data_IF_577557738348
#
_entry.id   IF_577557738348
#
_cell.length_a   1.000
_cell.length_b   1.000
_cell.length_c   1.000
_cell.angle_alpha   90.00
_cell.angle_beta   90.00
_cell.angle_gamma   90.00
#
_symmetry.space_group_name_H-M   'P 1'
#
loop_
_entity.id
_entity.type
_entity.pdbx_description
1 polymer ?
#
# COMPACT_ATOMS: atom_id res chain seq x y z
N UNK A 1 5.19 -6.27 1.56
CA UNK A 1 5.56 -7.63 0.99
C UNK A 1 5.23 -9.24 1.63
N UNK A 2 4.44 -9.24 2.47
CA UNK A 2 3.94 -10.15 3.33
C UNK A 2 2.73 -9.90 3.77
N UNK A 3 1.52 -10.59 3.93
CA UNK A 3 0.83 -10.79 4.82
C UNK A 3 0.21 -10.25 5.87
N UNK A 4 1.49 -10.46 6.62
CA UNK A 4 1.49 -9.40 8.03
C UNK A 4 1.79 -7.72 7.71
N UNK A 5 2.63 -7.71 6.81
CA UNK A 5 2.52 -6.24 6.60
C UNK A 5 1.58 -5.46 5.54
N UNK A 6 0.86 -5.86 5.08
CA UNK A 6 -0.68 -6.01 4.45
C UNK A 6 -1.47 -5.71 5.83
N UNK A 7 -0.91 -6.19 6.58
CA UNK A 7 -2.27 -6.26 7.88
C UNK A 7 -1.79 -5.08 8.69
N UNK A 8 -0.45 -4.38 8.49
CA UNK A 8 -0.01 -3.51 9.46
C UNK A 8 -0.46 -2.06 8.57
N UNK A 9 -0.24 -2.60 7.18
CA UNK A 9 -0.62 -0.85 6.40
C UNK A 9 -2.05 -0.57 6.51
N UNK A 10 -2.97 -1.66 6.72
CA UNK A 10 -4.40 -1.09 6.62
C UNK A 10 -5.05 -0.87 7.59
N UNK A 11 -3.98 -1.28 9.21
CA UNK A 11 -4.50 -0.66 10.07
C UNK A 11 -4.02 0.82 10.70
N UNK A 12 -2.60 0.94 9.93
CA UNK A 12 -2.52 1.98 9.79
C UNK A 12 -2.82 2.87 8.80
N UNK A 13 -4.09 2.70 7.74
CA UNK A 13 -4.30 3.39 7.18
C UNK A 13 -4.11 4.16 5.93
N UNK A 14 -2.70 3.72 5.72
CA UNK A 14 -1.60 3.74 5.00
C UNK A 14 -1.98 2.76 3.30
N UNK A 15 -1.63 2.89 2.47
CA UNK A 15 -1.70 1.96 1.33
C UNK A 15 -1.04 0.61 1.61
N UNK A 16 -1.72 -0.23 0.90
CA UNK A 16 -1.26 -1.87 1.20
C UNK A 16 -0.40 -2.31 -0.16
N UNK A 17 0.13 -1.60 -0.60
CA UNK A 17 0.95 -2.27 -1.15
C UNK A 17 1.80 -3.56 -1.49
N UNK A 18 2.03 -4.63 -2.21
CA UNK A 18 2.65 -5.54 -2.79
C UNK A 18 3.62 -5.55 -3.91
N UNK A 19 4.62 -6.48 -3.23
CA UNK A 19 5.35 -6.89 -4.61
C UNK A 19 5.61 -8.43 -4.57
N UNK A 20 5.65 -9.71 -5.60
CA UNK A 20 5.84 -10.59 -5.55
C UNK A 20 6.65 -11.89 -4.80
N UNK A 21 7.88 -10.78 -5.19
CA UNK A 21 8.99 -11.28 -4.46
C UNK A 21 9.74 -11.26 -3.48
N UNK A 22 8.38 -11.08 -2.55
CA UNK A 22 8.82 -11.30 -0.87
C UNK A 22 8.48 -12.17 0.27
N UNK A 23 9.04 -12.21 1.23
CA UNK A 23 8.50 -13.69 1.55
C UNK A 23 7.34 -13.00 2.96
N UNK A 24 6.16 -14.19 2.28
CA UNK A 24 5.10 -14.90 2.70
C UNK A 24 4.88 -16.32 3.00
N UNK A 25 5.55 -16.21 3.90
CA UNK A 25 5.50 -18.13 4.67
C UNK A 25 5.31 -18.83 3.37
N UNK A 26 6.09 -19.03 2.58
CA UNK A 26 5.73 -20.21 1.28
C UNK A 26 3.87 -19.76 0.51
N UNK A 27 3.48 -18.87 0.95
CA UNK A 27 1.91 -18.54 0.24
C UNK A 27 2.43 -17.23 -0.57
N UNK A 28 1.70 -17.68 -2.19
CA UNK A 28 1.88 -16.19 -3.26
C UNK A 28 1.20 -14.84 -2.72
N UNK A 29 1.72 -13.71 -2.64
CA UNK A 29 1.37 -12.82 -1.78
C UNK A 29 0.03 -12.09 -2.34
N UNK A 30 -0.03 -12.50 -3.68
CA UNK A 30 -1.60 -12.14 -4.58
C UNK A 30 -2.49 -12.59 -3.70
N UNK A 31 -2.62 -13.51 -3.34
CA UNK A 31 -3.78 -14.15 -2.11
C UNK A 31 -4.16 -13.39 -1.26
N UNK A 32 -3.40 -12.55 -0.78
CA UNK A 32 -3.27 -11.80 0.21
C UNK A 32 -4.26 -10.52 0.16
N UNK A 33 -4.80 -10.59 -1.26
CA UNK A 33 -5.80 -9.29 -2.13
C UNK A 33 -5.01 -8.03 -1.56
N UNK A 34 -3.89 -7.54 -1.83
CA UNK A 34 -3.18 -6.41 -1.46
C UNK A 34 -3.95 -4.91 -2.17
N UNK A 35 -4.29 -4.12 -2.02
CA UNK A 35 -5.09 -3.24 -3.38
C UNK A 35 -4.44 -2.50 -4.58
N UNK A 36 -2.76 -3.14 -4.63
CA UNK A 36 -2.02 -3.10 -5.68
C UNK A 36 -0.76 -4.32 -5.29
N UNK A 37 -0.84 -4.77 -6.73
CA UNK A 37 0.29 -5.43 -6.77
C UNK A 37 1.45 -4.99 -7.83
N UNK A 38 2.92 -4.69 -7.58
CA UNK A 38 3.57 -4.48 -8.27
C UNK A 38 4.31 -4.97 -9.18
N UNK A 39 4.83 -5.36 -10.45
CA UNK A 39 5.93 -6.19 -10.81
C UNK A 39 7.09 -5.80 -11.44
N UNK A 40 7.59 -4.60 -11.05
CA UNK A 40 8.76 -4.11 -10.69
C UNK A 40 8.93 -2.61 -10.20
N UNK A 41 10.31 -1.99 -9.69
CA UNK A 41 10.29 -0.63 -8.59
C UNK A 41 9.84 0.27 -9.56
N UNK A 42 10.28 0.45 -10.56
CA UNK A 42 9.74 1.94 -11.10
C UNK A 42 8.22 2.38 -10.80
N UNK A 43 7.26 0.95 -11.55
CA UNK A 43 6.05 1.44 -11.06
C UNK A 43 5.51 1.71 -9.39
N UNK A 44 6.48 1.11 -8.29
CA UNK A 44 6.66 1.76 -7.55
C UNK A 44 6.80 2.88 -7.15
N UNK A 45 7.79 3.56 -7.97
CA UNK A 45 8.29 4.74 -7.40
C UNK A 45 7.46 6.01 -8.52
N UNK A 46 7.01 5.46 -9.29
CA UNK A 46 5.78 6.58 -10.36
C UNK A 46 4.61 6.14 -9.66
N UNK A 47 4.44 5.46 -8.77
CA UNK A 47 2.98 4.97 -7.64
C UNK A 47 2.82 6.45 -6.14
N UNK A 48 4.49 6.24 -5.97
CA UNK A 48 4.85 7.07 -4.91
C UNK A 48 5.12 8.49 -4.67
N UNK A 49 5.64 8.56 -6.17
CA UNK A 49 5.66 10.18 -6.57
C UNK A 49 4.23 10.98 -6.99
N UNK A 50 3.45 9.89 -7.42
CA UNK A 50 2.41 10.37 -8.24
C UNK A 50 1.28 11.24 -6.59
N UNK A 51 1.06 12.54 -7.63
CA UNK A 51 -0.13 13.58 -6.50
C UNK A 51 -1.05 12.46 -5.90
N UNK A 52 -1.51 12.98 -4.57
CA UNK A 52 -2.11 11.84 -3.92
C UNK A 52 -3.96 12.66 -4.22
N UNK A 53 -4.70 11.89 -4.80
CA UNK A 53 -5.98 12.61 -5.15
C UNK A 53 -7.41 12.56 -3.93
N UNK A 54 -6.03 12.17 -2.78
CA UNK A 54 -7.20 12.41 -1.84
C UNK A 54 -7.35 13.71 -0.95
N UNK A 55 -8.43 14.41 -1.02
CA UNK A 55 -8.79 16.04 -0.66
C UNK A 55 -8.36 15.81 0.63
N UNK A 56 -7.03 16.42 1.32
CA UNK A 56 -6.86 16.42 2.38
C UNK A 56 -8.66 17.59 2.96
N UNK A 57 -8.56 16.77 4.09
CA UNK A 57 -9.75 17.41 4.78
C UNK A 57 -9.10 18.44 5.75
N UNK A 58 -9.19 19.37 5.50
CA UNK A 58 -8.24 20.58 6.15
C UNK A 58 -9.62 20.74 7.30
N UNK A 59 -9.52 20.85 8.57
CA UNK A 59 -10.28 20.66 10.49
C UNK A 59 -10.12 22.01 9.97
N UNK A 60 -11.18 23.12 9.08
CA UNK A 60 -11.96 24.56 9.25
C UNK A 60 -11.58 24.29 10.87
N UNK A 61 -11.21 24.90 11.46
CA UNK A 61 -11.08 25.58 13.06
C UNK A 61 -12.48 25.78 13.70
N UNK A 62 -12.98 25.24 14.43
CA UNK A 62 -13.91 25.92 15.17
C UNK A 62 -13.48 26.78 16.49
N UNK A 63 -13.94 27.86 16.07
CA UNK A 63 -13.97 28.80 16.78
C UNK A 63 -14.25 28.97 18.54
#
# INVERSE_FOLDING_TARGET
DSQTDLAAARNAGVADWAVPWGYNAGTPIAQAQPTRLFDCFAAIAEAALAPSAVPVRRTAGLH
#
